data_IF_479068029867
#
_entry.id   IF_479068029867
#
_cell.length_a   1.000
_cell.length_b   1.000
_cell.length_c   1.000
_cell.angle_alpha   90.00
_cell.angle_beta   90.00
_cell.angle_gamma   90.00
#
_symmetry.space_group_name_H-M   'P 1'
#
loop_
_entity.id
_entity.type
_entity.pdbx_description
1 polymer ?
#
# COMPACT_ATOMS: atom_id res chain seq x y z
N UNK A 1 34.60 -19.87 39.42
CA UNK A 1 33.38 -20.46 38.79
C UNK A 1 31.98 -19.74 39.06
N UNK A 2 31.90 -18.55 38.96
CA UNK A 2 30.93 -17.98 39.55
C UNK A 2 30.15 -17.53 37.85
N UNK A 3 29.19 -17.10 37.67
CA UNK A 3 28.28 -16.91 36.66
C UNK A 3 29.05 -16.10 35.75
N UNK A 4 29.87 -15.17 36.08
CA UNK A 4 30.80 -14.52 34.97
C UNK A 4 31.82 -15.45 33.97
N UNK A 5 32.04 -16.14 34.86
CA UNK A 5 33.05 -17.64 34.36
C UNK A 5 32.08 -18.18 33.18
N UNK A 6 31.10 -18.80 33.70
CA UNK A 6 29.92 -19.34 33.07
C UNK A 6 29.57 -19.03 31.88
N UNK A 7 29.31 -17.03 32.35
CA UNK A 7 28.95 -16.40 30.59
C UNK A 7 30.12 -16.47 29.70
N UNK A 8 31.12 -16.18 30.32
CA UNK A 8 32.39 -16.04 29.15
C UNK A 8 32.37 -17.81 28.72
N UNK A 9 32.33 -18.74 28.97
CA UNK A 9 32.15 -19.88 28.22
C UNK A 9 31.40 -20.26 27.34
N UNK A 10 29.86 -20.08 27.86
CA UNK A 10 29.06 -19.85 27.25
C UNK A 10 29.23 -18.72 25.40
N UNK A 11 29.47 -17.59 25.81
CA UNK A 11 30.13 -16.73 24.66
C UNK A 11 31.03 -16.43 24.04
N UNK A 12 32.10 -17.38 24.66
CA UNK A 12 33.28 -18.72 23.73
C UNK A 12 32.71 -19.64 22.56
N UNK A 13 31.64 -20.34 22.96
CA UNK A 13 31.08 -21.30 23.03
C UNK A 13 29.90 -21.23 21.61
N UNK A 14 29.21 -20.34 21.69
CA UNK A 14 27.67 -19.63 21.41
C UNK A 14 28.00 -18.25 20.86
N UNK A 15 28.92 -17.58 21.03
CA UNK A 15 28.82 -16.08 20.11
C UNK A 15 29.51 -16.08 18.95
N UNK A 16 29.97 -17.15 18.19
CA UNK A 16 30.05 -17.28 17.05
C UNK A 16 28.71 -17.87 16.56
N UNK A 17 27.66 -18.08 16.89
CA UNK A 17 26.53 -18.83 16.61
C UNK A 17 25.61 -17.52 15.71
N UNK A 18 26.20 -16.72 15.09
CA UNK A 18 25.03 -15.78 14.16
C UNK A 18 23.88 -16.57 14.71
N UNK A 19 23.25 -16.91 15.20
CA UNK A 19 22.16 -16.80 15.60
C UNK A 19 21.27 -15.70 14.58
N UNK A 20 20.55 -16.23 13.44
CA UNK A 20 19.66 -15.74 12.90
C UNK A 20 18.28 -15.30 13.51
N UNK A 21 18.30 -14.74 14.61
CA UNK A 21 17.92 -13.82 15.17
C UNK A 21 17.05 -12.86 14.17
N UNK A 22 15.41 -13.78 13.32
CA UNK A 22 14.92 -13.14 12.52
C UNK A 22 14.26 -12.38 13.43
N UNK A 23 14.97 -11.11 13.75
CA UNK A 23 14.42 -9.98 14.07
C UNK A 23 13.67 -9.43 13.14
N UNK A 24 12.19 -10.09 13.10
CA UNK A 24 11.33 -9.97 11.98
C UNK A 24 10.70 -8.91 13.15
N UNK A 25 10.61 -8.07 13.52
CA UNK A 25 9.93 -6.80 14.14
C UNK A 25 10.04 -5.68 12.81
N UNK A 26 8.76 -5.75 12.37
CA UNK A 26 7.93 -4.65 11.36
C UNK A 26 8.83 -4.01 10.89
N UNK A 27 9.68 -4.42 9.40
CA UNK A 27 9.64 -3.68 8.76
C UNK A 27 9.56 -4.85 7.43
N UNK A 28 8.63 -4.22 6.61
CA UNK A 28 7.69 -4.79 5.05
C UNK A 28 8.78 -5.08 4.07
N UNK A 29 9.18 -6.43 4.22
CA UNK A 29 10.46 -6.50 3.37
C UNK A 29 10.37 -6.59 2.16
N UNK A 30 8.85 -6.47 1.47
CA UNK A 30 8.87 -6.11 0.17
C UNK A 30 9.17 -4.92 -0.70
N UNK A 31 10.57 -4.50 -0.89
CA UNK A 31 10.75 -3.32 -1.26
C UNK A 31 10.85 -3.40 -2.83
N UNK A 32 9.72 -4.26 -3.24
CA UNK A 32 9.87 -4.68 -5.27
C UNK A 32 9.41 -2.98 -5.54
N UNK A 33 9.99 -1.99 -6.10
CA UNK A 33 9.60 -1.30 -6.95
C UNK A 33 8.52 -1.17 -8.00
N UNK A 34 7.97 -1.78 -8.20
CA UNK A 34 7.22 -2.17 -9.95
C UNK A 34 6.95 -0.78 -10.74
N UNK A 35 7.48 -0.70 -11.50
CA UNK A 35 7.84 0.69 -12.99
C UNK A 35 6.49 0.21 -13.19
N UNK A 36 5.08 0.73 -12.90
CA UNK A 36 3.64 0.71 -13.47
C UNK A 36 3.90 1.99 -14.40
N UNK A 37 4.57 2.93 -14.20
CA UNK A 37 4.14 4.43 -15.13
C UNK A 37 3.94 4.16 -16.44
N UNK A 38 4.04 3.32 -17.41
CA UNK A 38 4.44 3.06 -18.74
C UNK A 38 3.29 1.93 -19.06
N UNK A 39 2.65 0.68 -17.97
CA UNK A 39 2.20 -0.13 -18.39
C UNK A 39 0.53 0.48 -18.04
N UNK A 40 -0.08 0.45 -19.42
CA UNK A 40 -1.75 0.45 -18.43
C UNK A 40 -1.83 -1.41 -18.40
N UNK A 41 -2.26 -1.19 -16.51
CA UNK A 41 -2.23 -2.34 -16.52
C UNK A 41 -3.15 -3.78 -16.96
N UNK A 42 -2.58 -4.86 -17.49
CA UNK A 42 -3.39 -5.84 -17.74
C UNK A 42 -4.69 -7.06 -16.62
N UNK A 43 -5.43 -7.30 -16.82
CA UNK A 43 -6.28 -7.94 -15.95
C UNK A 43 -4.93 -9.28 -15.35
N UNK A 44 -3.49 -9.45 -15.91
CA UNK A 44 -2.73 -10.66 -15.10
C UNK A 44 -2.02 -9.54 -14.41
N UNK A 45 -2.16 -8.56 -13.62
CA UNK A 45 -1.06 -8.03 -12.72
C UNK A 45 -1.51 -8.80 -11.03
N UNK A 46 -2.88 -9.15 -11.59
CA UNK A 46 -3.67 -10.00 -10.41
C UNK A 46 -3.24 -11.92 -10.59
N UNK A 47 -2.68 -11.90 -11.26
CA UNK A 47 -2.01 -13.25 -11.78
C UNK A 47 -0.62 -14.02 -10.96
N UNK A 48 -0.51 -12.83 -10.82
CA UNK A 48 1.66 -12.87 -10.15
C UNK A 48 1.75 -13.69 -8.82
N UNK A 49 2.41 -14.83 -9.07
CA UNK A 49 2.23 -15.50 -7.28
C UNK A 49 3.14 -14.94 -6.80
N UNK A 50 4.86 -14.53 -7.25
CA UNK A 50 5.87 -14.14 -6.95
C UNK A 50 5.96 -12.91 -5.78
N UNK A 51 4.92 -12.39 -5.23
CA UNK A 51 5.69 -11.24 -4.98
C UNK A 51 4.51 -11.71 -2.82
N UNK A 52 4.62 -12.46 -2.93
CA UNK A 52 3.86 -12.72 -1.42
C UNK A 52 4.75 -13.70 -0.65
N UNK A 53 5.69 -14.13 -1.10
CA UNK A 53 6.37 -15.15 -0.55
C UNK A 53 6.79 -14.89 1.13
N UNK A 54 6.93 -14.33 1.76
CA UNK A 54 7.02 -13.49 2.88
C UNK A 54 5.82 -13.14 3.81
N UNK A 55 4.83 -13.19 3.16
CA UNK A 55 3.30 -12.53 3.84
C UNK A 55 2.37 -14.20 3.82
N UNK A 56 3.02 -15.07 3.77
CA UNK A 56 2.46 -16.70 3.34
C UNK A 56 2.65 -17.14 4.86
N UNK A 57 3.54 -16.67 5.94
CA UNK A 57 3.48 -17.06 7.24
C UNK A 57 2.54 -16.60 8.14
N UNK A 58 1.92 -15.73 8.05
CA UNK A 58 0.84 -15.15 8.97
C UNK A 58 -0.53 -15.36 8.18
N UNK A 59 -0.93 -16.60 7.62
CA UNK A 59 -2.07 -16.64 6.71
C UNK A 59 -2.88 -17.84 7.76
N UNK A 60 -3.48 -17.68 8.24
CA UNK A 60 -4.34 -18.64 8.80
C UNK A 60 -5.02 -19.91 7.90
N UNK A 61 -5.22 -18.67 7.07
CA UNK A 61 -5.65 -20.15 6.06
C UNK A 61 -5.74 -21.29 5.60
N UNK A 62 -4.29 -21.52 5.63
CA UNK A 62 -3.52 -22.34 5.36
C UNK A 62 -3.49 -23.90 6.51
N UNK A 63 -4.24 -23.93 7.80
CA UNK A 63 -4.84 -24.32 8.74
C UNK A 63 -6.15 -24.74 8.43
N UNK A 64 -6.91 -24.35 7.65
CA UNK A 64 -8.18 -24.69 7.47
C UNK A 64 -8.53 -25.63 6.49
N UNK A 65 -9.03 -26.41 6.66
CA UNK A 65 -9.60 -27.32 5.49
C UNK A 65 -11.17 -26.90 4.56
N UNK A 66 -10.76 -26.73 3.61
CA UNK A 66 -12.08 -26.22 2.30
C UNK A 66 -13.27 -26.12 2.62
N UNK A 67 -13.76 -27.71 3.21
CA UNK A 67 -15.06 -27.98 2.99
C UNK A 67 -16.15 -27.43 4.09
N UNK A 68 -15.99 -27.08 5.46
CA UNK A 68 -17.23 -26.91 6.33
C UNK A 68 -17.33 -25.23 6.54
N UNK A 69 -16.76 -24.47 6.20
CA UNK A 69 -17.09 -23.20 6.13
C UNK A 69 -18.06 -22.10 6.49
N UNK A 70 -18.53 -22.53 5.13
CA UNK A 70 -19.73 -22.04 5.07
C UNK A 70 -21.05 -22.01 5.96
N UNK A 71 -21.25 -22.89 6.40
CA UNK A 71 -21.92 -23.77 7.54
C UNK A 71 -21.88 -22.93 9.15
N UNK A 72 -20.90 -22.76 9.42
CA UNK A 72 -20.33 -22.20 10.85
C UNK A 72 -20.50 -20.75 11.16
N UNK A 73 -20.65 -19.96 10.05
CA UNK A 73 -20.10 -18.50 10.09
C UNK A 73 -21.94 -17.84 10.02
N UNK A 74 -22.53 -17.16 11.54
CA UNK A 74 -23.40 -16.48 11.22
C UNK A 74 -23.55 -14.77 10.48
N UNK A 75 -22.15 -14.66 10.92
CA UNK A 75 -21.90 -13.36 10.82
C UNK A 75 -20.76 -13.10 9.32
N UNK A 76 -20.91 -13.88 8.34
CA UNK A 76 -19.85 -13.78 7.33
C UNK A 76 -18.64 -13.12 7.45
N UNK A 77 -17.93 -13.51 8.64
CA UNK A 77 -16.55 -13.60 8.21
C UNK A 77 -15.69 -14.21 7.22
N UNK A 78 -16.18 -15.18 6.38
CA UNK A 78 -16.13 -15.55 5.18
C UNK A 78 -16.65 -15.51 4.24
N UNK A 79 -16.15 -15.22 3.13
CA UNK A 79 -16.92 -15.05 1.46
C UNK A 79 -18.02 -16.49 1.29
N UNK A 80 -19.36 -16.00 0.86
CA UNK A 80 -20.12 -16.98 0.55
C UNK A 80 -20.11 -17.03 -1.01
N UNK A 81 -20.35 -18.21 -1.94
CA UNK A 81 -20.53 -17.84 -3.01
C UNK A 81 -21.42 -17.01 -3.63
N UNK A 82 -21.43 -16.38 -4.65
CA UNK A 82 -22.42 -15.25 -4.78
C UNK A 82 -22.53 -13.53 -4.04
N UNK A 83 -21.26 -13.91 -3.12
CA UNK A 83 -21.01 -12.36 -2.59
C UNK A 83 -20.34 -11.58 -3.90
N UNK A 84 -20.84 -10.21 -3.67
CA UNK A 84 -20.42 -9.01 -4.88
C UNK A 84 -18.72 -8.61 -3.47
N UNK A 85 -17.62 -8.71 -4.09
CA UNK A 85 -16.10 -8.48 -3.47
C UNK A 85 -15.95 -6.99 -4.25
N UNK A 86 -14.77 -6.53 -3.80
CA UNK A 86 -14.20 -5.09 -4.48
C UNK A 86 -12.97 -5.53 -4.22
N UNK A 87 -12.06 -5.73 -5.33
CA UNK A 87 -10.81 -6.50 -5.54
C UNK A 87 -10.06 -5.12 -5.72
N UNK A 88 -8.95 -4.98 -5.10
CA UNK A 88 -8.06 -3.77 -4.65
C UNK A 88 -6.56 -4.26 -5.47
N UNK A 89 -5.65 -3.55 -6.37
CA UNK A 89 -4.52 -3.91 -6.51
C UNK A 89 -3.57 -3.31 -5.47
N UNK A 90 -3.10 -4.00 -5.00
CA UNK A 90 -1.95 -4.17 -4.16
C UNK A 90 -0.85 -3.19 -4.72
N UNK A 91 -0.07 -2.02 -4.39
CA UNK A 91 0.60 -0.91 -4.95
C UNK A 91 0.23 -0.17 -6.08
N UNK A 92 -1.04 -0.28 -6.68
CA UNK A 92 -1.56 0.38 -7.62
C UNK A 92 -2.40 1.28 -7.34
N UNK A 93 -2.62 2.72 -7.17
CA UNK A 93 -3.13 3.77 -7.48
C UNK A 93 -4.52 3.54 -8.31
N UNK A 94 -4.90 2.06 -9.05
CA UNK A 94 -6.09 1.71 -10.20
C UNK A 94 -7.01 1.59 -9.26
N UNK A 95 -8.19 1.93 -10.02
CA UNK A 95 -9.70 1.92 -9.50
C UNK A 95 -9.86 0.77 -9.51
N UNK A 96 -10.27 -0.12 -7.90
CA UNK A 96 -10.82 -1.47 -7.81
C UNK A 96 -11.71 -1.93 -8.81
N UNK A 97 -12.13 -3.45 -8.65
CA UNK A 97 -12.67 -4.20 -9.75
C UNK A 97 -13.26 -4.95 -8.65
N UNK A 98 -14.81 -4.51 -9.61
CA UNK A 98 -16.04 -5.18 -9.12
C UNK A 98 -15.74 -6.62 -9.19
N UNK A 99 -16.04 -7.85 -8.51
CA UNK A 99 -15.90 -9.02 -8.84
C UNK A 99 -17.01 -9.73 -7.79
N UNK A 100 -17.79 -11.19 -8.45
CA UNK A 100 -18.49 -11.79 -8.06
C UNK A 100 -17.17 -12.91 -7.24
N UNK A 101 -17.46 -13.19 -5.96
CA UNK A 101 -16.53 -14.88 -5.27
C UNK A 101 -17.59 -15.84 -5.73
N UNK A 102 -16.12 -17.02 -6.33
CA UNK A 102 -17.20 -18.08 -7.37
C UNK A 102 -16.77 -19.43 -6.05
N UNK A 103 -15.34 -19.55 -5.65
CA UNK A 103 -14.95 -20.59 -4.77
C UNK A 103 -13.60 -20.82 -4.63
N UNK A 104 -13.23 -21.07 -3.59
CA UNK A 104 -11.91 -21.24 -3.13
C UNK A 104 -10.85 -22.46 -4.15
N UNK A 105 -9.87 -22.59 -4.29
CA UNK A 105 -9.59 -23.54 -5.25
C UNK A 105 -7.73 -23.71 -5.03
N UNK A 106 -7.22 -25.20 -5.37
CA UNK A 106 -5.73 -24.99 -5.29
C UNK A 106 -5.55 -25.15 -3.55
N UNK A 107 -4.08 -25.76 -4.14
CA UNK A 107 -3.01 -25.83 -2.44
C UNK A 107 -1.74 -25.21 -2.89
N UNK A 108 -1.14 -23.84 -2.59
CA UNK A 108 -2.56 -23.45 -1.25
C UNK A 108 -3.83 -22.68 -2.06
N UNK A 109 -4.88 -22.28 -0.84
CA UNK A 109 -6.17 -21.90 -1.32
C UNK A 109 -5.87 -20.93 -1.65
N UNK A 110 -6.37 -20.52 -3.17
CA UNK A 110 -6.66 -19.47 -3.33
C UNK A 110 -8.14 -18.83 -3.80
N UNK A 111 -8.70 -17.78 -4.16
CA UNK A 111 -9.81 -17.37 -4.10
C UNK A 111 -10.28 -17.19 -5.53
N UNK A 112 -11.33 -17.54 -5.98
CA UNK A 112 -11.56 -17.78 -7.30
C UNK A 112 -12.65 -16.60 -7.91
N UNK A 113 -11.98 -15.61 -8.26
CA UNK A 113 -13.46 -14.60 -8.52
C UNK A 113 -13.63 -14.21 -10.13
N UNK A 114 -14.97 -13.98 -10.45
CA UNK A 114 -15.13 -13.67 -11.74
C UNK A 114 -15.67 -11.81 -11.74
N UNK A 115 -15.05 -11.13 -12.59
CA UNK A 115 -14.90 -9.66 -12.76
C UNK A 115 -16.13 -9.17 -13.33
N UNK A 116 -16.24 -8.17 -13.08
CA UNK A 116 -17.21 -7.49 -13.93
C UNK A 116 -16.66 -7.13 -15.67
N UNK A 117 -15.61 -7.61 -16.18
CA UNK A 117 -15.42 -7.45 -17.17
C UNK A 117 -15.49 -9.16 -18.07
N UNK A 118 -16.46 -9.65 -17.10
CA UNK A 118 -16.32 -11.12 -17.78
C UNK A 118 -14.89 -12.16 -17.97
N UNK A 119 -14.01 -11.82 -17.26
CA UNK A 119 -12.82 -12.58 -16.97
C UNK A 119 -12.58 -13.02 -15.59
N UNK A 120 -12.13 -14.39 -15.76
CA UNK A 120 -12.34 -14.87 -14.15
C UNK A 120 -10.46 -14.77 -13.84
N UNK A 121 -10.32 -14.22 -12.27
CA UNK A 121 -9.20 -14.03 -11.62
C UNK A 121 -9.02 -15.06 -10.65
N UNK A 122 -7.94 -15.44 -10.10
CA UNK A 122 -7.66 -15.74 -8.55
C UNK A 122 -7.37 -14.62 -7.63
N UNK A 123 -6.98 -14.70 -6.15
CA UNK A 123 -6.50 -14.21 -5.42
C UNK A 123 -6.35 -14.06 -4.33
N UNK A 124 -5.94 -13.65 -3.40
CA UNK A 124 -5.82 -13.82 -1.77
C UNK A 124 -7.40 -12.96 -1.34
N UNK A 125 -8.17 -13.29 -0.51
CA UNK A 125 -8.73 -12.76 0.20
C UNK A 125 -8.73 -11.71 0.71
N UNK A 126 -7.30 -11.24 1.38
CA UNK A 126 -6.77 -10.06 1.80
C UNK A 126 -6.50 -9.03 0.93
N UNK A 127 -6.66 -9.28 -0.10
CA UNK A 127 -6.81 -8.60 -1.23
C UNK A 127 -7.93 -7.56 -1.26
N UNK A 128 -9.21 -8.11 -0.77
CA UNK A 128 -10.78 -7.83 -0.46
C UNK A 128 -11.01 -6.04 0.24
N UNK A 129 -10.88 -5.55 -0.34
CA UNK A 129 -11.49 -4.19 1.05
C UNK A 129 -13.05 -4.27 0.93
N UNK A 130 -14.01 -4.69 0.12
CA UNK A 130 -15.48 -4.41 1.04
C UNK A 130 -15.86 -6.05 0.11
N UNK A 131 -17.38 -6.28 0.73
CA UNK A 131 -18.00 -7.49 0.37
C UNK A 131 -19.68 -7.01 0.61
N UNK A 132 -20.67 -7.54 -0.13
CA UNK A 132 -21.56 -7.36 0.19
C UNK A 132 -22.48 -8.67 -0.29
N UNK A 133 -22.33 -9.25 1.17
CA UNK A 133 -23.06 -10.67 1.35
C UNK A 133 -24.26 -10.52 0.30
N UNK A 134 -25.07 -12.05 0.07
CA UNK A 134 -26.20 -12.30 -0.83
C UNK A 134 -26.29 -11.39 -2.21
N UNK A 135 -25.24 -10.82 -2.82
CA UNK A 135 -25.61 -10.25 -3.58
C UNK A 135 -26.36 -10.96 -4.71
N UNK A 136 -25.81 -12.25 -5.34
CA UNK A 136 -26.27 -13.11 -6.49
C UNK A 136 -26.69 -14.48 -5.52
N UNK A 137 -27.40 -15.19 -6.28
CA UNK A 137 -27.86 -16.06 -5.42
C UNK A 137 -26.54 -17.62 -5.86
N UNK A 138 -26.64 -18.33 -5.16
CA UNK A 138 -25.30 -19.39 -5.74
C UNK A 138 -25.42 -20.74 -6.90
N UNK A 139 -27.19 -20.32 -7.19
CA UNK A 139 -27.66 -20.92 -8.48
C UNK A 139 -27.17 -19.94 -9.98
N UNK A 140 -26.80 -18.83 -9.53
CA UNK A 140 -26.43 -18.38 -10.97
C UNK A 140 -25.03 -18.22 -11.24
N UNK A 141 -23.94 -18.72 -9.74
CA UNK A 141 -22.90 -19.28 -10.27
C UNK A 141 -22.30 -20.41 -10.91
N UNK A 142 -22.86 -21.41 -10.50
CA UNK A 142 -22.73 -22.86 -10.59
C UNK A 142 -22.83 -22.75 -11.92
N UNK A 143 -23.05 -22.81 -12.70
CA UNK A 143 -23.54 -22.86 -14.17
C UNK A 143 -21.38 -22.08 -14.74
N UNK A 144 -21.23 -21.15 -14.42
CA UNK A 144 -19.99 -20.90 -14.45
C UNK A 144 -18.59 -21.83 -13.83
N UNK A 145 -18.91 -22.07 -12.78
CA UNK A 145 -18.00 -23.45 -11.97
C UNK A 145 -17.48 -24.51 -13.45
N UNK A 146 -18.58 -24.66 -13.92
CA UNK A 146 -17.80 -25.77 -15.19
C UNK A 146 -17.09 -25.18 -16.26
N UNK A 147 -16.72 -24.15 -16.45
CA UNK A 147 -15.87 -23.20 -17.32
C UNK A 147 -14.41 -23.31 -17.11
N UNK A 148 -14.53 -23.13 -15.44
CA UNK A 148 -13.34 -22.49 -14.26
C UNK A 148 -12.13 -23.98 -13.90
N UNK A 149 -11.28 -23.28 -14.01
CA UNK A 149 -10.22 -23.87 -13.53
C UNK A 149 -10.04 -24.24 -12.47
N UNK A 150 -10.24 -25.86 -11.87
CA UNK A 150 -10.26 -26.49 -10.74
C UNK A 150 -8.97 -26.50 -10.12
N UNK A 151 -7.40 -26.50 -10.36
CA UNK A 151 -6.15 -26.08 -10.27
C UNK A 151 -6.20 -24.85 -10.13
N UNK A 152 -5.28 -24.65 -8.69
CA UNK A 152 -5.19 -23.13 -8.25
C UNK A 152 -3.94 -22.80 -9.49
N UNK A 153 -3.79 -21.74 -9.64
CA UNK A 153 -2.75 -20.88 -10.44
C UNK A 153 -1.40 -21.65 -10.80
N UNK A 154 -0.91 -22.33 -11.48
CA UNK A 154 0.64 -22.77 -12.03
C UNK A 154 1.00 -22.00 -13.21
N UNK A 155 2.17 -22.07 -13.06
CA UNK A 155 2.78 -21.22 -14.64
C UNK A 155 1.95 -21.57 -15.59
N UNK A 156 1.62 -22.86 -15.87
CA UNK A 156 1.32 -23.79 -17.43
C UNK A 156 -0.16 -23.14 -17.45
N UNK A 157 -1.07 -22.54 -16.48
CA UNK A 157 -2.42 -22.13 -16.88
C UNK A 157 -2.18 -20.86 -17.35
N UNK A 158 -1.29 -19.66 -16.96
CA UNK A 158 -0.71 -18.56 -17.11
C UNK A 158 -0.73 -18.59 -19.00
N UNK A 159 0.60 -19.43 -19.22
CA UNK A 159 0.92 -19.92 -20.58
C UNK A 159 -0.66 -20.23 -21.78
N UNK A 160 -1.31 -21.29 -20.91
CA UNK A 160 -2.81 -21.40 -21.31
C UNK A 160 -3.94 -20.33 -21.70
N UNK A 161 -3.45 -19.63 -20.34
CA UNK A 161 -4.60 -18.23 -20.42
C UNK A 161 -3.84 -17.71 -21.56
N UNK A 162 -2.59 -17.12 -22.23
CA UNK A 162 -2.44 -16.59 -23.04
C UNK A 162 -2.71 -16.99 -24.55
N UNK A 163 -2.40 -18.35 -24.55
CA UNK A 163 -2.96 -19.15 -26.01
C UNK A 163 -4.14 -19.24 -26.26
N UNK A 164 -4.73 -19.36 -25.28
CA UNK A 164 -6.47 -19.88 -25.35
C UNK A 164 -7.42 -18.60 -24.38
N UNK A 165 -8.20 -18.43 -24.97
CA UNK A 165 -9.43 -17.42 -24.46
C UNK A 165 -10.29 -18.50 -23.62
N UNK A 166 -9.81 -18.38 -22.26
CA UNK A 166 -10.26 -19.55 -21.50
C UNK A 166 -11.96 -18.35 -20.80
N UNK A 167 -12.24 -17.75 -21.87
CA UNK A 167 -13.37 -16.75 -21.06
C UNK A 167 -14.51 -17.51 -21.24
N UNK A 168 -15.61 -17.53 -19.91
CA UNK A 168 -16.81 -18.15 -19.68
C UNK A 168 -17.48 -17.61 -21.03
N UNK A 169 -18.36 -18.18 -21.50
CA UNK A 169 -19.38 -18.38 -22.48
C UNK A 169 -20.42 -17.17 -21.87
N UNK A 170 -20.24 -15.91 -22.66
CA UNK A 170 -21.29 -14.98 -22.75
C UNK A 170 -22.87 -15.17 -21.97
N UNK A 171 -23.52 -15.97 -22.58
CA UNK A 171 -24.94 -16.29 -22.16
C UNK A 171 -24.75 -17.39 -20.85
N UNK A 172 -23.84 -17.86 -20.40
CA UNK A 172 -23.65 -18.01 -18.86
C UNK A 172 -23.42 -17.18 -18.32
N UNK A 173 -22.38 -16.20 -18.52
CA UNK A 173 -21.89 -15.01 -17.35
C UNK A 173 -23.35 -13.61 -17.64
N UNK A 174 -23.85 -13.67 -18.65
CA UNK A 174 -24.53 -12.76 -18.79
C UNK A 174 -25.49 -11.76 -17.51
N UNK A 175 -25.71 -12.86 -16.92
CA UNK A 175 -26.96 -12.28 -15.77
C UNK A 175 -26.20 -12.03 -14.80
N UNK A 176 -24.89 -12.45 -14.10
CA UNK A 176 -24.00 -11.80 -13.51
C UNK A 176 -23.00 -10.45 -13.72
N UNK A 177 -22.63 -10.40 -15.23
CA UNK A 177 -22.11 -8.93 -15.49
C UNK A 177 -23.44 -7.98 -15.67
N UNK A 178 -24.29 -7.76 -15.97
CA UNK A 178 -25.82 -6.91 -15.65
C UNK A 178 -26.20 -6.96 -14.81
N UNK A 179 -26.32 -7.75 -13.30
CA UNK A 179 -25.92 -7.02 -12.58
C UNK A 179 -25.33 -6.46 -11.59
N UNK A 180 -23.92 -6.65 -12.09
CA UNK A 180 -22.62 -5.98 -11.39
C UNK A 180 -22.56 -4.54 -12.31
N UNK A 181 -23.01 -4.36 -13.76
CA UNK A 181 -23.15 -3.31 -14.20
C UNK A 181 -24.16 -2.28 -13.84
N UNK A 182 -25.72 -2.68 -13.40
CA UNK A 182 -26.79 -2.26 -12.73
C UNK A 182 -26.04 -1.38 -11.26
N UNK A 183 -25.38 -2.33 -10.58
CA UNK A 183 -25.11 -1.93 -9.09
C UNK A 183 -23.89 -0.67 -9.44
N UNK A 184 -23.24 -1.04 -10.49
CA UNK A 184 -22.13 0.29 -10.84
C UNK A 184 -23.00 1.28 -11.36
N UNK A 185 -23.49 1.34 -11.99
CA UNK A 185 -24.55 2.36 -12.66
C UNK A 185 -25.28 3.24 -11.48
N UNK A 186 -25.91 2.63 -10.72
CA UNK A 186 -26.85 3.02 -9.17
C UNK A 186 -25.58 3.64 -8.62
N UNK A 187 -24.34 3.46 -8.18
CA UNK A 187 -23.45 3.92 -7.55
C UNK A 187 -22.93 5.14 -7.95
N UNK A 188 -22.44 5.05 -9.39
CA UNK A 188 -22.56 6.57 -10.05
C UNK A 188 -23.10 7.29 -10.16
N UNK A 189 -24.41 7.21 -10.36
CA UNK A 189 -25.60 7.68 -10.38
C UNK A 189 -25.44 8.41 -8.78
N UNK A 190 -25.24 7.89 -7.83
CA UNK A 190 -25.54 8.22 -6.45
C UNK A 190 -23.78 9.32 -6.17
N UNK A 191 -23.14 8.96 -6.78
CA UNK A 191 -21.93 9.69 -6.64
C UNK A 191 -22.02 11.00 -7.67
N UNK A 192 -22.35 11.01 -8.64
CA UNK A 192 -22.99 12.55 -9.39
C UNK A 192 -23.96 13.20 -8.88
N UNK A 193 -24.68 12.64 -8.25
CA UNK A 193 -25.61 13.31 -7.61
C UNK A 193 -25.48 14.05 -6.04
N UNK A 194 -24.04 13.12 -6.07
CA UNK A 194 -23.30 13.75 -4.36
C UNK A 194 -21.88 14.56 -4.60
N UNK A 195 -21.51 14.70 -5.44
CA UNK A 195 -19.71 14.82 -6.29
C UNK A 195 -19.30 15.73 -5.44
N UNK A 196 -19.96 16.86 -5.16
CA UNK A 196 -19.14 18.27 -4.27
C UNK A 196 -18.76 17.86 -3.30
N UNK A 197 -19.96 16.93 -2.53
CA UNK A 197 -19.47 16.43 -1.13
C UNK A 197 -18.72 15.42 -1.02
N UNK A 198 -18.47 14.68 -1.63
CA UNK A 198 -17.77 13.31 -1.87
C UNK A 198 -16.30 13.99 -2.21
N UNK A 199 -16.06 14.52 -3.21
CA UNK A 199 -14.89 15.14 -3.53
C UNK A 199 -14.62 16.48 -3.00
N UNK A 200 -15.17 16.89 -1.88
CA UNK A 200 -14.96 17.28 -0.56
C UNK A 200 -14.78 16.83 0.98
N UNK A 201 -14.74 15.44 0.47
CA UNK A 201 -14.96 14.40 1.98
C UNK A 201 -13.61 14.84 2.84
N UNK A 202 -12.34 15.00 2.77
CA UNK A 202 -11.75 15.01 2.90
C UNK A 202 -11.58 16.35 3.92
N UNK A 203 -12.00 17.57 3.14
CA UNK A 203 -12.77 18.73 4.29
C UNK A 203 -13.22 19.28 5.14
N UNK A 204 -14.35 17.94 4.92
CA UNK A 204 -15.48 17.51 6.15
C UNK A 204 -15.31 16.93 7.14
N UNK A 205 -14.34 15.67 6.71
CA UNK A 205 -14.51 14.70 7.63
C UNK A 205 -13.22 14.63 8.81
N UNK A 206 -11.57 15.21 8.13
CA UNK A 206 -10.28 15.53 8.61
C UNK A 206 -10.60 16.33 9.74
N UNK A 207 -9.31 16.37 10.70
CA UNK A 207 -9.29 16.98 12.04
C UNK A 207 -8.08 17.99 11.31
N UNK A 208 -8.26 19.46 11.51
CA UNK A 208 -6.76 19.72 11.67
C UNK A 208 -5.60 19.43 11.86
N UNK A 209 -5.55 18.98 13.08
CA UNK A 209 -3.83 18.44 13.69
C UNK A 209 -4.01 16.91 13.85
N UNK A 210 -4.92 16.32 13.99
CA UNK A 210 -4.99 14.92 14.60
C UNK A 210 -5.31 13.93 13.26
N UNK A 211 -5.05 12.24 13.39
CA UNK A 211 -5.76 11.44 12.83
C UNK A 211 -7.01 10.92 13.37
N UNK A 212 -8.11 10.63 12.50
CA UNK A 212 -9.21 9.98 12.66
C UNK A 212 -9.62 8.87 12.39
N UNK A 213 -10.11 8.32 12.78
CA UNK A 213 -10.47 7.10 12.31
C UNK A 213 -12.52 6.98 12.21
N UNK A 214 -13.03 6.24 11.24
CA UNK A 214 -14.20 5.57 10.89
C UNK A 214 -14.96 4.29 10.15
N UNK A 215 -15.52 3.81 10.60
CA UNK A 215 -16.04 3.20 9.91
C UNK A 215 -16.89 3.41 8.38
N UNK A 216 -16.57 3.18 7.25
CA UNK A 216 -17.48 3.04 5.78
C UNK A 216 -18.73 3.66 6.14
N UNK A 217 -19.45 2.59 6.85
CA UNK A 217 -20.96 2.97 7.39
C UNK A 217 -21.17 4.30 7.95
N UNK A 218 -20.54 4.83 9.32
CA UNK A 218 -20.26 5.95 9.59
C UNK A 218 -19.76 7.00 8.83
N UNK A 219 -18.88 7.17 8.19
CA UNK A 219 -18.67 7.99 7.04
C UNK A 219 -19.93 8.51 5.91
N UNK A 220 -19.98 7.16 5.52
CA UNK A 220 -21.22 7.52 4.52
C UNK A 220 -22.73 8.13 4.80
N UNK A 221 -22.94 7.28 6.26
CA UNK A 221 -24.26 8.63 7.35
C UNK A 221 -23.81 9.62 7.32
N UNK A 222 -22.59 10.24 7.29
CA UNK A 222 -22.15 11.62 7.84
C UNK A 222 -22.01 11.99 6.55
N UNK A 223 -21.44 11.26 4.96
CA UNK A 223 -21.72 12.58 3.84
C UNK A 223 -22.49 12.54 3.14
N UNK A 224 -23.62 11.12 2.89
CA UNK A 224 -24.88 10.76 2.22
C UNK A 224 -26.16 11.29 2.67
N UNK A 225 -26.14 11.29 4.31
CA UNK A 225 -26.96 10.14 4.84
C UNK A 225 -28.20 9.01 4.99
N UNK A 226 -28.45 8.42 6.36
CA UNK A 226 -29.18 7.22 6.44
C UNK A 226 -30.65 8.15 6.50
N UNK A 227 -31.91 7.56 4.96
CA UNK A 227 -32.90 7.56 5.57
C UNK A 227 -33.76 6.37 6.11
N UNK A 228 -33.78 6.41 6.84
CA UNK A 228 -35.31 5.32 7.69
C UNK A 228 -35.95 4.47 6.54
N UNK A 229 -35.62 3.21 6.18
CA UNK A 229 -36.53 2.80 5.28
C UNK A 229 -35.92 2.58 3.59
N UNK A 230 -34.56 2.86 3.85
CA UNK A 230 -33.95 2.70 2.49
C UNK A 230 -33.56 1.07 2.65
N UNK A 231 -33.56 0.83 0.92
CA UNK A 231 -33.36 -0.65 0.09
C UNK A 231 -32.06 -1.04 0.81
N UNK A 232 -31.61 -2.42 0.98
CA UNK A 232 -30.01 -2.53 1.12
C UNK A 232 -29.36 -2.48 0.06
N UNK A 233 -29.78 -2.87 -1.08
CA UNK A 233 -29.51 -2.84 -2.35
C UNK A 233 -28.72 -1.16 -2.92
N UNK A 234 -29.70 0.08 -2.31
CA UNK A 234 -29.45 0.92 -1.84
C UNK A 234 -28.45 1.94 -1.54
N UNK A 235 -28.06 1.31 0.27
CA UNK A 235 -27.58 1.49 1.11
C UNK A 235 -26.20 0.97 0.67
N UNK A 236 -25.86 -0.08 -0.05
CA UNK A 236 -24.53 -0.68 -0.36
C UNK A 236 -24.32 0.21 -1.68
N UNK A 237 -24.92 0.54 -2.17
CA UNK A 237 -24.74 1.43 -3.46
C UNK A 237 -23.86 2.71 -3.47
N UNK A 238 -24.37 3.71 -1.93
CA UNK A 238 -24.30 4.48 -1.71
C UNK A 238 -22.36 3.88 -0.67
N UNK A 239 -22.93 3.23 -0.11
CA UNK A 239 -21.49 2.58 0.24
C UNK A 239 -20.24 2.64 -0.18
N UNK A 240 -20.66 1.92 -1.52
CA UNK A 240 -19.80 1.81 -3.16
C UNK A 240 -19.12 3.38 -3.68
N UNK A 241 -20.13 4.26 -3.67
CA UNK A 241 -20.04 5.98 -4.22
C UNK A 241 -18.76 6.18 -3.01
N UNK A 242 -19.47 6.24 -1.73
CA UNK A 242 -18.71 7.25 -0.83
C UNK A 242 -16.72 6.25 -0.75
N UNK A 243 -16.76 4.79 -0.88
CA UNK A 243 -15.45 4.06 -0.83
C UNK A 243 -14.66 4.72 -1.87
N UNK A 244 -15.66 4.76 -3.26
CA UNK A 244 -14.95 4.86 -4.07
C UNK A 244 -14.11 6.54 -4.50
N UNK A 245 -14.90 7.30 -3.64
CA UNK A 245 -14.83 8.85 -3.49
C UNK A 245 -13.09 8.45 -2.80
N UNK A 246 -13.65 8.00 -1.25
CA UNK A 246 -12.13 7.76 -0.74
C UNK A 246 -10.83 7.24 -1.35
N UNK A 247 -10.91 6.45 -2.14
CA UNK A 247 -10.18 5.53 -2.70
C UNK A 247 -9.57 7.00 -3.43
N UNK A 248 -10.29 7.53 -4.34
CA UNK A 248 -9.60 8.74 -5.48
C UNK A 248 -9.19 10.04 -4.58
N UNK A 249 -9.61 10.01 -2.95
CA UNK A 249 -8.73 10.98 -2.47
C UNK A 249 -7.17 10.80 -1.85
N UNK A 250 -6.75 9.52 -2.48
CA UNK A 250 -5.41 9.20 -2.32
C UNK A 250 -4.64 9.08 -0.99
N UNK A 251 -3.76 9.46 -0.49
CA UNK A 251 -3.33 10.14 0.77
C UNK A 251 -4.25 10.62 1.63
N UNK A 252 -5.16 11.56 1.38
CA UNK A 252 -6.00 11.88 2.32
C UNK A 252 -6.05 10.57 2.86
N UNK A 253 -6.74 9.53 2.79
CA UNK A 253 -7.36 8.55 3.41
C UNK A 253 -6.85 6.93 3.52
N UNK A 254 -6.84 6.34 4.75
CA UNK A 254 -5.73 5.47 4.27
C UNK A 254 -6.63 3.85 4.64
N UNK A 255 -6.62 2.97 4.88
CA UNK A 255 -7.11 1.53 4.84
C UNK A 255 -6.34 0.45 5.53
N UNK A 256 -6.95 -0.29 6.67
CA UNK A 256 -6.24 -1.80 6.89
C UNK A 256 -6.20 -3.12 5.99
N UNK A 257 -5.17 -2.59 5.28
CA UNK A 257 -4.55 -3.72 4.37
C UNK A 257 -4.89 -5.17 4.75
N UNK A 258 -5.01 -5.32 5.87
CA UNK A 258 -4.96 -6.67 6.98
C UNK A 258 -6.59 -7.44 6.94
N UNK A 259 -7.36 -6.57 7.42
CA UNK A 259 -8.51 -6.89 7.57
C UNK A 259 -9.90 -6.22 7.36
N UNK A 260 -9.87 -4.98 6.29
CA UNK A 260 -10.70 -3.94 5.68
C UNK A 260 -12.16 -4.49 5.44
N UNK A 261 -11.81 -5.95 4.87
CA UNK A 261 -13.19 -6.50 4.52
C UNK A 261 -14.25 -6.30 6.03
N UNK A 262 -13.18 -6.97 6.83
CA UNK A 262 -13.91 -7.49 8.06
C UNK A 262 -14.58 -5.92 9.22
N UNK A 263 -13.44 -5.49 9.31
CA UNK A 263 -13.42 -3.87 9.95
C UNK A 263 -14.16 -2.83 9.88
N UNK A 264 -14.12 -2.67 8.04
CA UNK A 264 -14.46 -1.42 7.59
C UNK A 264 -13.93 -0.08 7.88
N UNK A 265 -12.82 0.06 8.51
CA UNK A 265 -11.83 1.07 8.88
C UNK A 265 -11.41 1.77 8.00
N UNK A 266 -11.69 2.84 8.02
CA UNK A 266 -10.89 3.94 7.27
C UNK A 266 -10.08 4.90 8.01
N UNK A 267 -8.73 5.39 7.88
CA UNK A 267 -8.11 5.67 8.65
C UNK A 267 -8.18 7.35 7.36
N UNK A 268 -8.04 8.53 8.59
CA UNK A 268 -8.46 10.04 8.08
C UNK A 268 -7.63 10.74 8.38
N UNK A 269 -6.54 11.05 7.26
CA UNK A 269 -5.22 11.86 7.63
C UNK A 269 -5.76 13.22 8.11
N UNK A 270 -4.91 13.92 8.84
CA UNK A 270 -4.93 15.58 9.21
C UNK A 270 -4.99 16.31 8.07
N UNK A 271 -5.54 17.54 8.28
CA UNK A 271 -5.29 19.02 6.79
C UNK A 271 -3.93 18.73 6.57
N UNK A 272 -3.15 18.83 8.16
CA UNK A 272 -1.82 19.60 8.25
C UNK A 272 -0.74 18.34 7.46
N UNK A 273 -0.90 17.23 7.67
CA UNK A 273 -0.51 16.25 6.82
C UNK A 273 -0.50 15.68 5.19
N UNK A 274 -1.88 16.41 4.90
CA UNK A 274 -2.09 16.77 3.28
C UNK A 274 -1.43 17.32 2.46
N UNK A 275 -1.71 18.34 3.64
CA UNK A 275 -1.07 19.87 3.17
C UNK A 275 0.49 20.22 3.23
N UNK A 276 1.50 19.02 4.05
CA UNK A 276 2.82 18.77 3.98
C UNK A 276 2.87 17.95 3.10
N UNK A 277 2.29 16.65 2.46
CA UNK A 277 2.68 16.16 1.68
C UNK A 277 2.52 16.75 0.03
N UNK A 278 1.57 17.46 0.07
CA UNK A 278 0.85 18.05 -1.35
C UNK A 278 1.77 19.21 -1.57
N UNK A 279 2.48 19.58 -0.74
CA UNK A 279 3.80 20.83 -0.44
C UNK A 279 4.65 20.37 -1.29
N UNK A 280 5.18 19.37 -0.85
CA UNK A 280 6.66 18.99 -0.93
C UNK A 280 6.29 18.45 -2.71
N UNK A 281 5.76 17.45 -2.46
CA UNK A 281 4.93 16.81 -3.82
C UNK A 281 5.20 18.06 -5.01
N UNK A 282 4.54 19.58 -4.90
CA UNK A 282 4.65 20.36 -5.91
C UNK A 282 6.01 21.25 -5.75
N UNK A 283 6.89 21.10 -4.81
CA UNK A 283 8.33 21.78 -5.01
C UNK A 283 9.10 20.48 -5.47
N UNK A 284 9.05 19.10 -5.60
CA UNK A 284 9.48 17.95 -6.38
C UNK A 284 9.44 18.63 -7.94
N UNK A 285 8.23 18.39 -7.99
CA UNK A 285 7.74 18.29 -9.46
C UNK A 285 8.31 19.73 -10.24
N UNK A 286 8.31 20.89 -9.30
CA UNK A 286 8.99 22.17 -9.44
C UNK A 286 10.76 21.92 -10.21
N UNK A 287 11.43 20.86 -8.67
CA UNK A 287 12.82 20.56 -8.96
C UNK A 287 12.67 19.69 -10.47
N UNK A 288 12.03 18.60 -10.76
CA UNK A 288 12.20 17.99 -11.64
C UNK A 288 12.05 18.69 -12.97
N UNK A 289 10.73 19.40 -13.05
CA UNK A 289 10.72 20.54 -14.31
C UNK A 289 12.03 21.56 -14.94
N UNK A 290 12.53 22.04 -13.94
CA UNK A 290 13.75 22.90 -13.79
C UNK A 290 14.91 21.93 -14.68
N UNK A 291 15.16 20.43 -13.94
CA UNK A 291 16.37 19.63 -14.07
C UNK A 291 16.26 19.24 -15.82
N UNK A 292 14.68 18.88 -16.33
CA UNK A 292 14.47 18.48 -17.57
C UNK A 292 14.80 19.94 -18.31
N UNK A 293 14.45 21.15 -17.68
CA UNK A 293 14.88 21.84 -18.77
C UNK A 293 16.40 22.49 -18.40
N UNK A 294 17.03 22.30 -17.88
CA UNK A 294 18.26 22.35 -17.98
C UNK A 294 19.10 21.48 -18.74
N UNK A 295 18.65 20.34 -19.29
CA UNK A 295 18.80 19.14 -19.62
C UNK A 295 18.99 19.42 -21.09
N UNK A 296 17.45 19.75 -21.54
CA UNK A 296 17.24 20.32 -22.98
C UNK A 296 17.43 21.73 -23.26
N UNK A 297 17.65 22.34 -22.29
CA UNK A 297 18.24 23.73 -23.27
C UNK A 297 19.83 23.77 -23.26
N UNK A 298 20.46 23.29 -22.83
CA UNK A 298 21.93 23.19 -22.73
C UNK A 298 22.73 24.68 -22.54
N UNK A 299 21.52 25.25 -21.38
CA UNK A 299 21.80 26.81 -21.13
C UNK A 299 22.40 26.50 -19.73
N UNK A 300 23.83 26.64 -19.80
CA UNK A 300 24.71 27.24 -18.40
C UNK A 300 23.92 27.97 -17.36
N UNK A 301 22.68 28.89 -17.85
CA UNK A 301 22.27 29.98 -16.91
C UNK A 301 20.84 29.58 -16.57
N UNK A 302 20.58 28.55 -16.81
CA UNK A 302 18.91 28.04 -16.07
C UNK A 302 19.18 28.23 -14.55
N UNK A 303 18.22 29.05 -14.15
CA UNK A 303 17.61 29.26 -12.39
C UNK A 303 16.82 28.84 -12.25
N UNK A 304 16.70 27.70 -10.99
CA UNK A 304 15.75 26.62 -10.43
C UNK A 304 14.83 28.21 -10.24
N UNK A 305 13.52 27.49 -10.23
CA UNK A 305 12.71 28.15 -9.59
C UNK A 305 12.56 28.08 -8.27
N UNK A 306 11.74 29.28 -7.47
CA UNK A 306 11.79 29.03 -5.83
C UNK A 306 11.43 27.88 -5.05
N UNK A 307 10.75 27.28 -5.90
CA UNK A 307 10.32 25.99 -5.15
C UNK A 307 11.38 24.58 -5.11
N UNK A 308 12.03 24.74 -6.58
CA UNK A 308 12.99 23.76 -6.62
C UNK A 308 14.23 24.03 -6.07
N UNK A 309 14.32 25.07 -5.77
CA UNK A 309 16.01 26.30 -4.84
C UNK A 309 15.76 25.35 -3.36
N UNK A 310 14.49 25.41 -3.04
CA UNK A 310 14.38 24.97 -1.61
C UNK A 310 14.93 23.69 -1.64
N UNK A 311 14.76 22.64 -2.80
CA UNK A 311 14.67 20.76 -2.29
C UNK A 311 16.30 20.71 -2.78
N UNK A 312 17.09 21.66 -3.98
CA UNK A 312 18.31 21.59 -4.05
C UNK A 312 19.02 22.51 -2.60
N UNK A 313 18.38 23.20 -1.94
CA UNK A 313 19.53 23.27 -1.01
C UNK A 313 19.32 22.16 0.34
N UNK A 314 18.15 21.72 0.60
CA UNK A 314 17.90 20.46 0.96
C UNK A 314 19.28 19.82 0.98
N UNK A 315 19.14 19.09 -0.45
CA UNK A 315 19.59 17.69 -1.04
C UNK A 315 21.88 18.20 -0.77
N UNK A 316 21.68 19.66 -1.07
CA UNK A 316 23.08 19.44 -0.64
C UNK A 316 23.66 19.69 0.76
N UNK A 317 22.89 20.50 1.58
CA UNK A 317 22.97 20.43 3.47
C UNK A 317 22.85 18.92 4.34
N UNK A 318 21.60 18.20 2.99
CA UNK A 318 21.94 16.25 3.61
C UNK A 318 23.20 15.96 2.81
N UNK A 319 23.37 16.13 1.93
CA UNK A 319 25.00 15.55 1.37
C UNK A 319 26.08 16.15 2.05
N UNK A 320 26.45 16.82 2.27
CA UNK A 320 27.56 17.59 3.77
C UNK A 320 27.37 16.45 4.77
N UNK A 321 26.14 16.63 5.54
CA UNK A 321 25.61 16.23 6.75
C UNK A 321 25.97 14.07 6.96
N UNK A 322 25.54 14.03 5.53
CA UNK A 322 25.72 12.24 5.24
C UNK A 322 27.38 12.18 5.10
N UNK A 323 28.22 13.36 4.64
CA UNK A 323 29.18 12.93 4.77
C UNK A 323 29.82 12.61 5.67
N UNK A 324 29.98 13.95 6.62
CA UNK A 324 30.40 13.77 8.10
C UNK A 324 29.82 12.51 8.51
N UNK A 325 29.01 12.00 8.36
CA UNK A 325 28.21 11.14 9.75
C UNK A 325 28.71 9.14 8.78
N UNK A 326 29.30 9.64 7.48
CA UNK A 326 30.33 8.72 7.61
C UNK A 326 31.68 8.36 7.45
N UNK A 327 32.33 9.67 7.66
CA UNK A 327 33.75 9.66 8.47
C UNK A 327 33.62 9.04 9.62
N UNK A 328 32.09 9.11 10.07
CA UNK A 328 32.66 8.38 11.59
C UNK A 328 32.11 7.15 12.03
N UNK A 329 31.13 6.81 10.65
CA UNK A 329 29.63 5.22 10.66
C UNK A 329 29.88 4.82 9.20
N UNK A 330 30.03 3.49 9.38
CA UNK A 330 29.51 3.09 7.98
C UNK A 330 28.15 2.33 7.84
N UNK A 331 27.76 2.66 6.60
CA UNK A 331 26.15 2.45 6.28
C UNK A 331 26.25 0.45 6.59
N UNK A 332 25.22 0.12 6.71
CA UNK A 332 24.36 -1.42 6.68
C UNK A 332 23.90 -1.22 6.09
N UNK A 333 23.43 -2.29 4.76
CA UNK A 333 22.19 -3.08 4.03
C UNK A 333 21.19 -2.82 4.54
N UNK A 334 20.69 -3.00 5.87
CA UNK A 334 19.88 -3.34 6.64
C UNK A 334 18.89 -2.07 7.19
N UNK A 335 19.32 -0.87 6.84
CA UNK A 335 18.62 0.33 7.16
C UNK A 335 18.73 1.50 8.24
N UNK A 336 20.29 0.75 8.59
CA UNK A 336 21.03 0.81 10.20
C UNK A 336 22.10 1.68 9.52
N UNK A 337 22.47 2.89 10.28
CA UNK A 337 24.09 3.33 10.47
C UNK A 337 24.61 2.47 11.68
N UNK A 338 26.27 1.87 11.07
CA UNK A 338 26.68 1.42 11.88
C UNK A 338 27.57 2.03 13.33
N UNK A 339 28.26 0.99 14.07
CA UNK A 339 28.59 1.84 15.22
C UNK A 339 29.91 2.73 15.05
N UNK A 340 30.07 3.81 15.64
CA UNK A 340 30.81 5.35 15.96
C UNK A 340 32.47 4.24 15.63
N UNK A 341 32.91 4.55 14.87
CA UNK A 341 34.61 4.51 14.34
C UNK A 341 35.34 4.52 15.92
N UNK A 342 35.09 6.21 16.22
CA UNK A 342 35.08 7.16 17.43
C UNK A 342 34.99 6.48 19.01
N UNK A 343 35.43 6.15 19.69
CA UNK A 343 35.15 5.51 20.80
C UNK A 343 35.72 7.17 21.94
N UNK A 344 34.26 7.46 22.78
CA UNK A 344 34.81 8.40 23.57
C UNK A 344 35.01 7.65 25.21
N UNK A 345 35.49 8.91 25.82
CA UNK A 345 35.95 8.00 27.15
C UNK A 345 35.00 8.32 28.30
N UNK A 346 34.17 7.77 28.55
CA UNK A 346 32.93 7.56 29.50
C UNK A 346 33.27 8.76 30.76
N UNK A 347 34.68 8.33 31.40
CA UNK A 347 34.78 8.97 32.52
C UNK A 347 35.50 10.67 32.46
N UNK A 348 34.92 11.01 31.24
CA UNK A 348 35.70 12.08 31.28
C UNK A 348 34.64 13.36 30.58
N UNK A 349 33.74 12.76 29.18
CA UNK A 349 32.52 13.54 28.89
C UNK A 349 31.02 12.96 28.97
N UNK A 350 30.75 13.34 28.93
CA UNK A 350 28.89 13.25 29.01
C UNK A 350 29.06 12.00 28.00
N UNK A 351 27.71 11.13 28.14
CA UNK A 351 27.33 9.74 27.40
C UNK A 351 26.76 10.00 26.22
N UNK A 352 26.42 11.78 26.13
CA UNK A 352 25.59 12.24 24.88
C UNK A 352 26.18 13.47 24.40
N UNK A 353 27.12 13.39 23.13
CA UNK A 353 27.66 14.84 23.17
C UNK A 353 26.73 15.13 21.50
N UNK A 354 26.32 16.49 21.26
CA UNK A 354 25.48 17.21 20.57
C UNK A 354 26.53 18.23 19.67
N UNK A 355 26.57 18.07 18.34
CA UNK A 355 27.41 18.81 17.87
C UNK A 355 26.24 19.39 16.37
N UNK A 356 25.94 20.90 16.96
CA UNK A 356 25.13 21.45 15.98
C UNK A 356 26.03 22.17 14.87
N UNK A 357 26.17 21.22 13.74
CA UNK A 357 27.09 22.21 12.16
C UNK A 357 25.88 22.68 12.08
N UNK A 358 24.83 22.71 11.37
CA UNK A 358 24.07 22.89 10.64
C UNK A 358 22.09 23.27 10.96
N UNK A 359 21.66 24.35 10.51
CA UNK A 359 20.73 25.00 11.07
C UNK A 359 19.73 24.20 10.14
N UNK A 360 18.10 23.71 9.89
CA UNK A 360 17.82 23.33 8.99
C UNK A 360 16.39 24.68 9.20
N UNK A 361 15.82 25.13 7.87
CA UNK A 361 14.78 26.09 7.60
C UNK A 361 13.39 25.10 7.74
N UNK A 362 12.19 26.30 7.98
CA UNK A 362 10.86 25.82 8.21
C UNK A 362 10.72 24.91 6.45
N UNK A 363 11.38 25.18 5.45
CA UNK A 363 11.33 24.25 4.00
C UNK A 363 11.68 22.82 4.43
N UNK A 364 13.10 22.62 5.28
CA UNK A 364 13.97 21.38 5.02
C UNK A 364 12.92 20.85 6.43
N UNK A 365 12.40 21.51 7.65
CA UNK A 365 11.86 20.63 8.11
C UNK A 365 10.44 20.14 7.49
N UNK A 366 9.75 20.63 6.73
CA UNK A 366 8.56 19.91 5.80
C UNK A 366 8.83 18.08 4.94
N UNK A 367 10.37 19.00 4.10
CA UNK A 367 10.99 17.77 3.54
C UNK A 367 11.26 16.92 4.31
N UNK A 368 11.66 16.90 6.08
CA UNK A 368 12.21 15.52 6.50
C UNK A 368 11.06 14.84 7.36
N UNK A 369 9.31 15.72 7.16
CA UNK A 369 8.51 15.15 7.67
C UNK A 369 8.13 14.36 6.38
N UNK A 370 8.12 14.82 4.99
CA UNK A 370 8.19 14.21 3.86
C UNK A 370 8.88 12.61 3.92
N UNK A 371 9.93 12.84 4.46
CA UNK A 371 10.95 11.37 4.50
C UNK A 371 10.46 10.38 5.44
N UNK A 372 10.18 11.48 6.74
CA UNK A 372 9.56 10.55 7.90
C UNK A 372 8.51 9.80 7.81
N UNK A 373 7.57 10.20 6.94
CA UNK A 373 5.97 9.86 6.27
C UNK A 373 6.60 8.19 5.52
N UNK A 374 7.45 8.38 4.61
CA UNK A 374 7.84 7.39 3.76
C UNK A 374 8.82 6.76 4.57
N UNK A 375 9.83 6.39 4.93
CA UNK A 375 10.67 5.94 5.74
C UNK A 375 10.07 4.84 7.04
N UNK A 376 10.06 5.90 7.95
CA UNK A 376 9.58 5.32 8.82
C UNK A 376 8.20 5.12 9.78
N UNK A 377 7.00 5.39 8.62
CA UNK A 377 5.99 5.48 9.11
C UNK A 377 5.18 4.70 7.93
N UNK A 378 6.07 3.92 6.92
CA UNK A 378 5.37 3.61 6.13
C UNK A 378 4.01 4.06 5.30
N UNK A 379 3.66 5.63 5.11
CA UNK A 379 2.12 6.04 5.13
C UNK A 379 2.24 5.93 3.66
N UNK A 380 3.12 6.27 2.57
CA UNK A 380 2.93 5.97 1.66
C UNK A 380 2.59 4.72 0.36
N UNK A 381 2.92 3.37 1.38
CA UNK A 381 2.77 2.34 0.68
C UNK A 381 1.70 1.65 0.00
N UNK A 382 1.38 1.55 -1.09
CA UNK A 382 0.18 1.78 -2.34
C UNK A 382 0.00 3.13 -2.68
N UNK A 383 0.92 3.74 -3.05
CA UNK A 383 0.64 5.58 -3.54
C UNK A 383 1.60 5.57 -4.51
N UNK A 384 2.18 4.81 -5.50
CA UNK A 384 3.60 4.84 -6.38
C UNK A 384 3.44 6.03 -6.87
N UNK A 385 3.03 7.25 -6.83
CA UNK A 385 3.40 8.51 -7.53
C UNK A 385 3.77 9.30 -6.48
N UNK A 386 3.48 9.00 -4.97
CA UNK A 386 4.08 9.43 -4.33
C UNK A 386 4.96 8.80 -3.27
N UNK A 387 5.06 8.16 -3.43
CA UNK A 387 6.35 6.66 -2.96
C UNK A 387 7.69 6.62 -3.86
N UNK A 388 7.59 7.29 -5.34
CA UNK A 388 8.65 7.03 -5.55
C UNK A 388 9.10 8.04 -5.50
N UNK A 389 8.97 9.12 -5.39
CA UNK A 389 9.73 10.60 -5.08
C UNK A 389 10.64 10.47 -4.32
N UNK A 390 10.35 10.46 -2.54
CA UNK A 390 11.73 10.11 -1.73
C UNK A 390 13.11 9.22 -2.23
N UNK A 391 13.30 8.48 -3.02
CA UNK A 391 13.89 8.01 -3.52
C UNK A 391 14.88 8.81 -4.71
N UNK A 392 14.09 9.50 -5.66
CA UNK A 392 14.39 10.42 -6.56
C UNK A 392 15.63 11.49 -5.76
N UNK A 393 15.11 12.06 -4.74
CA UNK A 393 16.00 12.94 -3.60
C UNK A 393 17.09 12.25 -3.35
N UNK A 394 17.24 10.79 -2.60
CA UNK A 394 18.03 10.09 -2.04
C UNK A 394 19.37 10.05 -3.00
N UNK A 395 18.67 9.53 -4.80
CA UNK A 395 19.69 9.65 -5.71
C UNK A 395 20.58 10.44 -6.13
N UNK A 396 19.53 11.88 -6.12
CA UNK A 396 20.26 13.12 -6.38
C UNK A 396 21.46 13.50 -5.53
N UNK A 397 21.37 13.00 -4.00
CA UNK A 397 22.62 13.38 -3.09
C UNK A 397 23.98 12.34 -3.59
N UNK A 398 23.78 11.31 -4.46
CA UNK A 398 25.42 10.74 -4.76
C UNK A 398 25.54 9.56 -3.90
N UNK A 399 25.03 9.15 -2.84
CA UNK A 399 25.28 8.72 -1.77
C UNK A 399 24.78 7.42 -1.30
N UNK A 400 24.20 6.53 -2.44
CA UNK A 400 23.42 5.74 -2.22
C UNK A 400 23.44 4.92 -3.43
N UNK A 401 24.56 4.95 -4.09
CA UNK A 401 24.63 4.75 -5.60
C UNK A 401 24.27 2.51 -5.24
N UNK A 402 25.43 2.35 -4.48
CA UNK A 402 25.47 0.94 -4.41
C UNK A 402 24.50 0.43 -3.35
N UNK A 403 23.23 1.06 -2.81
CA UNK A 403 22.02 0.89 -2.32
C UNK A 403 20.69 0.37 -2.59
N UNK A 404 19.69 -0.61 -2.69
CA UNK A 404 18.55 -0.51 -2.91
C UNK A 404 17.78 0.65 -2.31
N UNK A 405 16.91 1.60 -3.03
CA UNK A 405 16.26 3.27 -2.53
C UNK A 405 14.82 2.75 -2.28
N UNK A 406 14.79 1.95 -1.35
CA UNK A 406 13.73 1.25 -0.65
C UNK A 406 13.45 2.21 0.66
N UNK A 407 12.42 2.54 1.16
CA UNK A 407 12.24 2.89 2.65
C UNK A 407 13.65 2.53 3.93
N UNK A 408 14.11 1.27 3.36
CA UNK A 408 15.11 1.21 4.51
C UNK A 408 16.51 1.71 4.48
N UNK A 409 16.90 2.23 3.03
CA UNK A 409 17.47 3.22 2.43
C UNK A 409 17.02 4.94 3.57
N UNK A 410 15.62 5.34 3.34
CA UNK A 410 15.54 6.59 4.25
C UNK A 410 16.03 5.98 5.64
N UNK A 411 16.05 4.89 6.37
CA UNK A 411 16.45 5.34 7.77
C UNK A 411 17.48 5.62 7.96
N UNK A 412 18.52 5.41 7.08
CA UNK A 412 20.13 5.73 6.97
C UNK A 412 20.10 7.15 6.51
N UNK A 413 19.44 7.84 5.59
CA UNK A 413 19.53 9.18 5.42
C UNK A 413 19.07 9.80 7.16
#
# INVERSE_FOLDING_TARGET
GGIRDQLRKWHQENGHQQTDINNEYDVDASGEQTNNFTRLGDVDNFRRPDEDIENERDDSSRLMTPGNLEDWDSHHRFLRRGDLVLLDFPRSEREPILAIFVRRVGRPAQSQFYTIHGKWIHGTERNIQHAVPDFVPPSLVEPIISYLPDSGITEELLDRAHMFDLSVPRNVSAPLVTRMLEFQRKSEEIYRQNATTLDGAHLSLAHPTDLKFGTLDLITTRLLGHSKGEDNDTWQGKIYAVRKALSRGGFAFGHDRRSHRITGFVQIRSKEQVANVEKVRNWLRAWQDDLATFAAAKSSNHQFSPNGQKVVNFIHKAKSLIEKSRELRDVTTFGRVGISKKRFNIEKEDALQYDFTTEFDDSDRELIKFFEAWSCSGLFLGLPRIEALPPLMLQATGMYEEHRLDPKAGFTF
#
